data_IF_448893241561
#
_entry.id   IF_448893241561
#
_cell.length_a   1.000
_cell.length_b   1.000
_cell.length_c   1.000
_cell.angle_alpha   90.00
_cell.angle_beta   90.00
_cell.angle_gamma   90.00
#
_symmetry.space_group_name_H-M   'P 1'
#
loop_
_entity.id
_entity.type
_entity.pdbx_description
1 polymer ?
#
# COMPACT_ATOMS: atom_id res chain seq x y z
N UNK A 1 -6.43 -2.19 8.57
CA UNK A 1 -5.83 -2.52 7.01
C UNK A 1 -5.31 -1.14 6.68
N UNK A 2 -4.42 -0.59 6.06
CA UNK A 2 -4.25 0.97 5.55
C UNK A 2 -4.76 0.90 4.12
N UNK A 3 -5.61 2.13 3.77
CA UNK A 3 -6.61 2.16 2.97
C UNK A 3 -5.55 2.87 1.61
N UNK A 4 -5.40 3.28 0.30
CA UNK A 4 -4.61 3.91 -0.78
C UNK A 4 -5.01 5.18 -0.31
N UNK A 5 -6.00 5.57 0.39
CA UNK A 5 -6.09 7.16 1.10
C UNK A 5 -4.98 7.64 2.25
N UNK A 6 -4.80 6.70 2.62
CA UNK A 6 -3.90 7.23 4.10
C UNK A 6 -2.14 6.74 3.65
N UNK A 7 -2.06 5.98 2.66
CA UNK A 7 -1.23 5.58 2.01
C UNK A 7 -0.62 6.87 1.69
N UNK A 8 -1.34 7.75 0.01
CA UNK A 8 -0.84 8.86 -0.74
C UNK A 8 -0.90 9.79 0.39
N UNK A 9 -1.53 9.69 1.37
CA UNK A 9 -1.24 11.28 2.33
C UNK A 9 -0.02 11.27 3.33
N UNK A 10 0.68 9.75 3.45
CA UNK A 10 2.00 9.61 3.97
C UNK A 10 3.19 9.65 3.25
N UNK A 11 2.69 9.98 2.24
CA UNK A 11 3.83 10.04 1.07
C UNK A 11 4.38 11.86 1.04
N UNK A 12 3.28 12.87 1.64
CA UNK A 12 3.87 14.11 1.87
C UNK A 12 4.48 14.25 3.28
N UNK A 13 5.59 13.58 3.62
CA UNK A 13 6.24 13.43 5.00
C UNK A 13 7.58 14.59 5.12
N UNK A 14 8.06 15.08 3.85
CA UNK A 14 8.99 16.38 3.54
C UNK A 14 10.27 15.41 2.99
N UNK A 15 9.86 13.96 2.85
CA UNK A 15 11.29 13.39 2.45
C UNK A 15 11.82 13.66 1.08
N UNK A 16 13.53 13.97 0.75
CA UNK A 16 14.31 14.50 -0.43
C UNK A 16 14.26 13.26 -1.27
N UNK A 17 13.19 13.45 -2.64
CA UNK A 17 13.50 12.20 -3.54
C UNK A 17 13.98 13.33 -4.38
N UNK A 18 14.93 12.51 -5.52
CA UNK A 18 15.22 12.55 -6.51
C UNK A 18 14.90 12.01 -7.69
N UNK A 19 14.28 12.38 -8.99
CA UNK A 19 13.95 11.58 -9.86
C UNK A 19 14.50 12.63 -11.24
N UNK A 20 15.82 12.02 -11.40
CA UNK A 20 16.48 12.73 -12.39
C UNK A 20 17.29 13.57 -11.70
N UNK A 21 16.99 14.69 -12.63
CA UNK A 21 17.70 16.30 -12.25
C UNK A 21 16.87 17.01 -11.54
N UNK A 22 15.55 16.63 -10.81
CA UNK A 22 14.42 17.28 -10.03
C UNK A 22 14.36 16.60 -8.32
N UNK A 23 14.39 17.58 -8.15
CA UNK A 23 13.82 17.56 -6.88
C UNK A 23 12.13 17.48 -6.40
N UNK A 24 11.58 16.21 -6.30
CA UNK A 24 10.62 15.99 -6.20
C UNK A 24 9.69 16.25 -4.42
N UNK A 25 8.86 17.29 -4.79
CA UNK A 25 8.41 17.97 -3.40
C UNK A 25 7.24 17.11 -2.57
N UNK A 26 6.31 16.30 -3.65
CA UNK A 26 5.24 15.87 -3.40
C UNK A 26 5.39 13.93 -3.78
N UNK A 27 5.76 12.84 -3.76
CA UNK A 27 5.95 11.60 -4.37
C UNK A 27 4.44 11.63 -5.03
N UNK A 28 3.64 11.51 -4.17
CA UNK A 28 1.98 10.83 -4.43
C UNK A 28 1.49 12.36 -5.72
N UNK A 29 1.79 13.67 -5.89
CA UNK A 29 1.44 14.64 -6.54
C UNK A 29 2.10 14.55 -7.85
N UNK A 30 3.05 14.44 -7.53
CA UNK A 30 4.65 14.88 -9.08
C UNK A 30 4.16 14.26 -9.78
N UNK A 31 4.31 14.32 -10.84
CA UNK A 31 3.97 14.18 -12.27
C UNK A 31 4.82 13.23 -12.99
N UNK A 32 5.78 12.89 -12.48
CA UNK A 32 7.32 11.93 -12.83
C UNK A 32 6.62 10.31 -11.60
N UNK A 33 5.54 10.63 -10.33
CA UNK A 33 5.87 9.91 -9.37
C UNK A 33 4.50 8.99 -9.50
N UNK A 34 3.72 9.68 -9.50
CA UNK A 34 2.09 10.35 -9.09
C UNK A 34 1.62 8.80 -9.52
N UNK A 35 2.08 8.54 -10.69
CA UNK A 35 1.55 7.04 -11.45
C UNK A 35 1.01 6.02 -10.60
N UNK A 36 2.77 5.67 -10.27
CA UNK A 36 3.09 4.48 -9.63
C UNK A 36 2.79 4.37 -8.21
N UNK A 37 2.53 5.77 -7.30
CA UNK A 37 2.26 6.07 -6.02
C UNK A 37 0.51 5.29 -6.20
N UNK A 38 -0.15 5.62 -6.99
CA UNK A 38 -1.61 5.67 -7.28
C UNK A 38 -1.63 4.23 -7.56
N UNK A 39 -0.53 3.40 -8.35
CA UNK A 39 -0.54 1.80 -7.93
C UNK A 39 -0.43 1.22 -6.91
N UNK A 40 0.25 1.50 -6.05
CA UNK A 40 0.35 1.36 -4.65
C UNK A 40 -0.69 1.60 -3.74
N UNK A 41 -1.23 2.41 -4.21
CA UNK A 41 -3.09 3.24 -3.37
C UNK A 41 -3.57 2.22 -3.82
N UNK A 42 -4.15 1.47 -5.14
CA UNK A 42 -5.17 0.46 -5.36
C UNK A 42 -4.41 -0.35 -4.94
N UNK A 43 -3.21 -0.93 -4.61
CA UNK A 43 -2.90 -2.30 -4.11
C UNK A 43 -3.36 -2.45 -2.51
N UNK A 44 -3.12 -1.52 -1.71
CA UNK A 44 -3.94 -0.93 -0.79
C UNK A 44 -5.41 -1.39 -0.79
N UNK A 45 -5.83 -0.69 -1.47
CA UNK A 45 -6.96 -0.78 -1.43
C UNK A 45 -8.38 -2.23 -2.17
N UNK A 46 -7.46 -2.97 -3.02
CA UNK A 46 -7.46 -4.15 -3.11
C UNK A 46 -7.71 -5.31 -1.64
N UNK A 47 -7.37 -4.99 -0.69
CA UNK A 47 -7.13 -5.68 0.93
C UNK A 47 -8.44 -5.00 1.05
N UNK A 48 -9.37 -4.10 0.56
CA UNK A 48 -10.30 -4.05 1.37
C UNK A 48 -11.50 -4.20 0.06
N UNK A 49 -11.41 -4.81 -0.77
CA UNK A 49 -12.14 -5.13 -1.70
C UNK A 49 -13.06 -6.71 -1.41
N UNK A 50 -14.71 -6.71 -1.01
CA UNK A 50 -15.06 -8.15 -0.54
C UNK A 50 -15.00 -9.22 -1.04
N UNK A 51 -14.68 -9.23 -2.65
CA UNK A 51 -15.03 -10.10 -3.28
C UNK A 51 -13.43 -10.58 -3.58
N UNK A 52 -12.26 -10.15 -3.17
CA UNK A 52 -10.95 -10.42 -2.60
C UNK A 52 -10.42 -11.00 -1.54
N UNK A 53 -11.31 -10.90 -0.36
CA UNK A 53 -11.10 -10.63 1.00
C UNK A 53 -10.33 -12.29 1.56
N UNK A 54 -10.92 -13.27 0.91
CA UNK A 54 -10.42 -14.64 0.93
C UNK A 54 -8.68 -14.69 0.48
N UNK A 55 -8.69 -14.54 -1.10
CA UNK A 55 -7.19 -14.17 -1.09
C UNK A 55 -5.89 -12.97 -0.65
N UNK A 56 -6.67 -11.83 -0.53
CA UNK A 56 -6.08 -11.06 0.13
C UNK A 56 -5.84 -10.45 1.67
N UNK A 57 -6.47 -11.33 2.46
CA UNK A 57 -6.33 -10.93 3.82
C UNK A 57 -6.20 -12.42 4.55
N UNK A 58 -5.49 -12.53 5.86
CA UNK A 58 -6.15 -13.77 6.78
C UNK A 58 -6.79 -12.87 7.99
N UNK A 59 -6.72 -13.80 8.83
CA UNK A 59 -7.29 -13.50 10.57
C UNK A 59 -5.59 -13.78 11.54
N UNK A 60 -5.46 -13.05 11.83
CA UNK A 60 -4.14 -13.66 12.76
C UNK A 60 -4.41 -14.60 14.20
N UNK A 61 -3.66 -14.72 15.13
CA UNK A 61 -4.42 -15.38 16.26
C UNK A 61 -4.73 -14.63 17.43
N UNK A 62 -4.67 -12.98 16.83
CA UNK A 62 -4.76 -12.03 17.74
C UNK A 62 -6.70 -12.03 17.34
N UNK A 63 -7.27 -12.24 16.35
CA UNK A 63 -8.60 -12.21 15.60
C UNK A 63 -8.61 -11.04 15.02
N UNK A 64 -7.22 -10.31 14.36
CA UNK A 64 -6.84 -9.33 13.60
C UNK A 64 -7.08 -9.78 12.02
N UNK A 65 -7.58 -9.47 11.30
CA UNK A 65 -7.66 -9.25 9.74
C UNK A 65 -6.89 -8.66 9.40
N UNK A 66 -5.60 -9.36 8.76
CA UNK A 66 -4.47 -8.36 8.12
C UNK A 66 -4.35 -9.00 6.62
N UNK A 67 -3.16 -8.60 5.70
CA UNK A 67 -2.85 -8.42 4.65
C UNK A 67 -2.36 -9.63 4.48
N UNK A 68 -2.22 -10.29 3.40
CA UNK A 68 -1.24 -11.36 3.53
C UNK A 68 -0.22 -11.31 2.94
N UNK A 69 0.18 -9.91 3.08
CA UNK A 69 2.00 -9.64 3.09
C UNK A 69 2.48 -9.92 4.21
N UNK A 70 1.65 -9.78 5.23
CA UNK A 70 2.11 -10.41 6.42
C UNK A 70 1.49 -11.72 7.37
N UNK A 71 1.22 -12.44 6.26
CA UNK A 71 1.13 -14.21 6.59
C UNK A 71 2.51 -14.60 6.31
N UNK A 72 2.88 -15.76 7.26
CA UNK A 72 3.97 -16.73 7.69
C UNK A 72 3.20 -17.85 7.62
N UNK A 73 3.59 -18.90 6.36
CA UNK A 73 3.04 -19.73 6.12
C UNK A 73 4.13 -20.74 6.77
N UNK A 74 3.80 -21.79 7.20
CA UNK A 74 4.18 -22.88 8.49
C UNK A 74 4.10 -24.60 7.68
N UNK A 75 3.01 -24.17 6.88
CA UNK A 75 2.98 -25.56 6.10
C UNK A 75 2.58 -25.69 4.82
N UNK A 76 2.62 -26.25 3.64
CA UNK A 76 2.36 -26.28 2.03
C UNK A 76 1.07 -26.20 2.06
N UNK A 77 0.17 -26.06 2.67
CA UNK A 77 -1.86 -25.82 2.30
C UNK A 77 -1.81 -24.09 1.98
#
# INVERSE_FOLDING_TARGET
>A
MRTGKEYLAALNDGRKVWVGDELVDNVATHPKTRAYAQSLAAFYDLHHRPDLQDVMTFVDEGGVRRSMTWFQHRSKA
#
